data_IF_073718873482
#
_entry.id   IF_073718873482
#
_cell.length_a   1.000
_cell.length_b   1.000
_cell.length_c   1.000
_cell.angle_alpha   90.00
_cell.angle_beta   90.00
_cell.angle_gamma   90.00
#
_symmetry.space_group_name_H-M   'P 1'
#
loop_
_entity.id
_entity.type
_entity.pdbx_description
1 polymer ?
#
# COMPACT_ATOMS: atom_id res chain seq x y z
N UNK A 1 4.62 19.89 -6.83
CA UNK A 1 5.74 19.74 -6.70
C UNK A 1 5.97 18.50 -5.70
N UNK A 2 6.96 17.92 -6.32
CA UNK A 2 7.02 16.56 -5.18
C UNK A 2 7.40 16.77 -3.79
N UNK A 3 7.21 16.56 -2.98
CA UNK A 3 7.44 16.52 -1.19
C UNK A 3 8.17 15.30 -0.43
N UNK A 4 8.40 15.43 0.86
CA UNK A 4 8.65 14.37 1.54
C UNK A 4 9.25 12.90 1.32
N UNK A 5 8.81 11.83 1.36
CA UNK A 5 9.53 10.54 1.25
C UNK A 5 9.35 10.28 -0.92
N UNK A 6 8.79 10.93 -1.30
CA UNK A 6 8.31 11.15 -2.62
C UNK A 6 9.72 12.43 -3.13
N UNK A 7 9.85 13.19 -2.96
CA UNK A 7 11.41 14.22 -3.02
C UNK A 7 12.53 13.47 -2.52
N UNK A 8 12.30 12.77 -1.67
CA UNK A 8 13.51 12.00 -1.30
C UNK A 8 14.18 10.89 -2.63
N UNK A 9 13.15 10.16 -2.49
CA UNK A 9 13.39 8.97 -3.58
C UNK A 9 14.01 9.84 -4.97
N UNK A 10 12.90 10.40 -5.28
CA UNK A 10 13.16 10.68 -6.90
C UNK A 10 14.71 11.64 -6.70
N UNK A 11 15.23 12.19 -5.16
CA UNK A 11 16.55 12.87 -5.22
C UNK A 11 18.05 11.61 -5.39
N UNK A 12 17.49 10.03 -4.72
CA UNK A 12 18.08 9.22 -4.83
C UNK A 12 18.47 8.37 -6.18
N UNK A 13 17.65 8.59 -7.12
CA UNK A 13 17.64 8.14 -8.32
C UNK A 13 19.42 8.19 -9.29
N UNK A 14 19.69 7.48 -9.92
CA UNK A 14 20.74 7.59 -10.61
C UNK A 14 20.75 8.57 -11.60
N UNK A 15 21.80 9.41 -11.57
CA UNK A 15 21.82 10.80 -12.50
C UNK A 15 21.81 10.26 -13.80
N UNK A 16 21.00 11.18 -14.88
CA UNK A 16 20.66 10.64 -16.57
C UNK A 16 19.57 8.91 -16.36
N UNK A 17 18.81 8.46 -15.03
CA UNK A 17 18.30 7.65 -15.49
C UNK A 17 16.58 7.74 -15.87
N UNK A 18 16.19 9.53 -15.37
CA UNK A 18 15.11 9.75 -15.80
C UNK A 18 15.27 10.64 -17.28
N UNK A 19 15.00 10.78 -18.29
CA UNK A 19 15.27 11.10 -19.83
C UNK A 19 14.16 11.66 -20.41
N UNK A 20 12.80 11.29 -19.98
CA UNK A 20 11.61 11.74 -20.46
C UNK A 20 10.53 11.88 -19.40
N UNK A 21 9.29 12.65 -19.57
CA UNK A 21 8.15 12.57 -18.55
C UNK A 21 7.81 10.85 -18.43
N UNK A 22 7.96 9.82 -19.77
CA UNK A 22 7.17 8.92 -19.58
C UNK A 22 8.47 7.91 -18.76
N UNK A 23 9.96 8.08 -18.85
CA UNK A 23 10.76 7.07 -17.87
C UNK A 23 10.46 7.77 -16.53
N UNK A 24 10.14 8.71 -15.94
CA UNK A 24 9.74 9.09 -14.77
C UNK A 24 8.30 8.73 -14.14
N UNK A 25 7.15 8.98 -15.16
CA UNK A 25 6.02 8.08 -14.96
C UNK A 25 6.39 6.60 -14.32
N UNK A 26 6.76 5.67 -15.50
CA UNK A 26 7.52 4.57 -15.31
C UNK A 26 8.14 3.88 -13.78
N UNK A 27 8.98 4.68 -13.58
CA UNK A 27 9.63 4.53 -12.70
C UNK A 27 8.98 5.35 -11.02
N UNK A 28 7.74 5.94 -11.50
CA UNK A 28 6.72 6.50 -10.17
C UNK A 28 5.88 5.20 -9.80
N UNK A 29 5.45 4.79 -10.96
CA UNK A 29 4.18 3.39 -10.40
C UNK A 29 4.91 2.65 -10.33
N UNK A 30 6.28 1.89 -10.88
CA UNK A 30 6.88 0.56 -9.85
C UNK A 30 6.91 1.20 -8.89
N UNK A 31 8.30 2.29 -8.40
CA UNK A 31 7.59 2.67 -6.66
C UNK A 31 6.68 2.83 -6.00
N UNK A 32 5.96 3.20 -6.64
CA UNK A 32 4.64 3.84 -5.84
C UNK A 32 3.16 3.00 -6.09
N UNK A 33 3.33 1.96 -7.13
CA UNK A 33 1.61 1.47 -7.63
C UNK A 33 1.68 0.33 -6.52
N UNK A 34 0.42 0.50 -5.40
CA UNK A 34 0.46 -1.02 -5.02
C UNK A 34 0.19 -2.35 -6.41
N UNK A 35 1.20 -3.41 -6.00
CA UNK A 35 1.01 -4.68 -6.92
C UNK A 35 -0.48 -5.00 -6.91
N UNK A 36 -0.81 -5.82 -8.20
CA UNK A 36 -1.86 -6.25 -8.11
C UNK A 36 -1.72 -7.35 -6.95
N UNK A 37 -1.48 -7.91 -6.59
CA UNK A 37 -1.59 -8.43 -5.29
C UNK A 37 -2.77 -7.84 -3.91
N UNK A 38 -1.73 -6.64 -3.82
CA UNK A 38 -2.03 -5.66 -3.31
C UNK A 38 -3.37 -4.70 -3.07
N UNK A 39 -3.38 -4.40 -4.57
CA UNK A 39 -4.62 -3.86 -4.61
C UNK A 39 -5.92 -4.55 -5.05
N UNK A 40 -5.77 -5.51 -4.87
CA UNK A 40 -6.93 -6.50 -4.96
C UNK A 40 -7.04 -6.87 -3.03
N UNK A 41 -6.43 -7.03 -2.32
CA UNK A 41 -6.34 -7.14 -0.56
C UNK A 41 -7.26 -5.85 -0.72
N UNK A 42 -6.89 -4.73 -0.86
CA UNK A 42 -7.79 -3.39 -0.45
C UNK A 42 -8.85 -3.45 -1.21
N UNK A 43 -9.27 -4.02 -2.47
CA UNK A 43 -10.32 -3.94 -3.16
C UNK A 43 -11.55 -4.77 -2.17
N UNK A 44 -10.57 -6.18 -2.01
CA UNK A 44 -11.40 -6.94 -0.63
C UNK A 44 -12.17 -6.31 0.51
N UNK A 45 -11.18 -5.26 0.58
CA UNK A 45 -11.57 -4.59 2.01
C UNK A 45 -12.31 -3.54 2.03
N UNK A 46 -12.04 -2.75 1.11
CA UNK A 46 -13.20 -1.51 0.42
C UNK A 46 -14.69 -1.98 0.04
N UNK A 47 -15.12 -3.56 -0.63
CA UNK A 47 -16.34 -3.66 -0.43
C UNK A 47 -16.66 -5.07 0.31
N UNK A 48 -15.74 -5.19 1.38
CA UNK A 48 -16.12 -5.63 2.49
C UNK A 48 -17.44 -5.59 3.70
N UNK A 49 -18.41 -6.55 3.20
CA UNK A 49 -19.81 -5.94 3.42
C UNK A 49 -19.70 -7.79 5.12
N UNK A 50 -20.88 -7.08 5.74
CA UNK A 50 -21.49 -8.25 6.84
C UNK A 50 -22.36 -8.98 6.09
N UNK A 51 -22.30 -10.34 5.74
CA UNK A 51 -23.27 -10.80 5.31
C UNK A 51 -24.52 -11.27 6.36
N UNK A 52 -25.61 -11.58 5.61
CA UNK A 52 -27.32 -11.44 6.18
C UNK A 52 -26.87 -12.24 7.38
N UNK A 53 -26.34 -13.58 7.18
CA UNK A 53 -26.43 -14.28 8.14
C UNK A 53 -24.75 -15.25 8.65
N UNK A 54 -23.88 -13.58 8.96
CA UNK A 54 -22.84 -13.96 9.50
C UNK A 54 -23.35 -13.17 10.77
N UNK A 55 -21.98 -13.74 12.15
CA UNK A 55 -21.97 -12.95 13.41
C UNK A 55 -21.11 -11.93 12.98
N UNK A 56 -21.24 -10.76 14.10
CA UNK A 56 -20.39 -9.85 14.08
C UNK A 56 -19.11 -10.33 13.84
N UNK A 57 -19.13 -11.40 15.08
CA UNK A 57 -17.31 -11.96 15.79
C UNK A 57 -16.94 -12.99 14.37
N UNK A 58 -17.45 -13.28 13.46
CA UNK A 58 -17.23 -13.77 11.83
C UNK A 58 -16.62 -12.48 10.92
N UNK A 59 -17.11 -11.80 10.75
CA UNK A 59 -16.85 -10.30 10.01
C UNK A 59 -15.41 -9.76 10.68
N UNK A 60 -15.84 -9.52 11.80
CA UNK A 60 -14.88 -8.92 12.33
C UNK A 60 -12.96 -9.73 12.49
N UNK A 61 -13.32 -10.90 11.95
CA UNK A 61 -12.64 -12.00 12.15
C UNK A 61 -11.98 -11.77 10.29
N UNK A 62 -12.95 -11.79 9.76
CA UNK A 62 -12.34 -11.64 8.02
C UNK A 62 -12.29 -10.58 7.74
N UNK A 63 -12.12 -9.22 8.95
CA UNK A 63 -12.06 -7.69 8.19
C UNK A 63 -10.60 -7.52 8.93
N UNK A 64 -10.42 -8.71 9.67
CA UNK A 64 -8.56 -8.74 10.60
C UNK A 64 -7.67 -9.50 10.00
N UNK A 65 -8.18 -10.84 8.94
CA UNK A 65 -7.34 -11.36 8.25
C UNK A 65 -6.90 -10.81 7.04
N UNK A 66 -8.24 -9.84 6.43
CA UNK A 66 -7.43 -8.94 5.17
C UNK A 66 -6.90 -7.73 5.80
N UNK A 67 -6.77 -7.14 6.72
CA UNK A 67 -5.97 -5.75 7.43
C UNK A 67 -4.61 -6.70 7.29
N UNK A 68 -4.67 -7.79 8.23
CA UNK A 68 -3.17 -8.82 8.47
C UNK A 68 -2.97 -9.08 7.48
N UNK A 69 -3.42 -9.53 5.83
CA UNK A 69 -2.47 -9.54 4.70
C UNK A 69 -1.81 -8.22 4.09
N UNK A 70 -2.82 -7.52 4.26
CA UNK A 70 -1.92 -6.30 4.09
C UNK A 70 -0.72 -5.43 4.44
N UNK A 71 -1.01 -6.03 6.02
CA UNK A 71 -0.04 -5.41 6.81
C UNK A 71 1.70 -6.57 6.56
N UNK A 72 0.83 -7.85 6.39
CA UNK A 72 2.33 -8.82 5.66
C UNK A 72 2.62 -8.46 4.54
N UNK A 73 2.00 -7.80 3.72
CA UNK A 73 2.25 -7.38 2.52
C UNK A 73 3.23 -6.52 2.10
N UNK A 74 2.86 -5.47 2.71
CA UNK A 74 3.96 -3.91 2.82
C UNK A 74 4.63 -4.33 4.06
N UNK A 75 5.15 -5.67 5.35
CA UNK A 75 6.06 -5.63 5.59
C UNK A 75 7.31 -6.20 5.16
N UNK A 76 6.74 -7.78 4.54
CA UNK A 76 7.67 -8.16 3.43
C UNK A 76 8.36 -7.16 2.69
N UNK A 77 8.01 -5.77 1.85
CA UNK A 77 8.25 -4.81 1.18
C UNK A 77 8.49 -3.52 1.70
N UNK A 78 10.06 -4.36 2.81
CA UNK A 78 10.89 -3.21 3.85
C UNK A 78 10.84 -1.53 3.33
N UNK A 79 10.64 -1.22 2.21
CA UNK A 79 10.81 0.12 1.69
C UNK A 79 8.88 0.88 1.82
N UNK A 80 8.16 0.03 1.82
CA UNK A 80 6.71 0.40 2.29
C UNK A 80 6.38 0.16 3.25
N UNK A 81 6.47 -0.75 4.53
CA UNK A 81 5.83 -0.56 5.50
C UNK A 81 5.75 -0.39 6.69
N UNK A 82 7.09 0.54 6.71
CA UNK A 82 7.28 1.87 8.10
C UNK A 82 5.94 2.82 8.17
N UNK A 83 5.66 3.45 6.59
CA UNK A 83 4.90 4.10 7.01
C UNK A 83 3.46 3.94 6.90
N UNK A 84 3.08 2.99 6.53
CA UNK A 84 1.89 2.43 6.39
C UNK A 84 1.52 1.86 7.95
N UNK A 85 2.58 1.30 8.40
CA UNK A 85 2.03 0.87 9.57
C UNK A 85 2.06 1.65 10.85
N UNK A 86 2.81 3.00 10.78
CA UNK A 86 2.80 3.79 11.95
C UNK A 86 1.57 4.45 11.28
N UNK A 87 1.13 4.99 10.38
CA UNK A 87 -0.49 5.77 10.54
C UNK A 87 -1.65 4.71 11.16
N UNK A 88 -1.57 3.61 10.75
CA UNK A 88 -2.39 2.24 10.95
C UNK A 88 -2.56 2.95 12.92
N UNK A 89 -1.20 2.57 13.23
CA UNK A 89 -1.36 2.63 15.06
C UNK A 89 -1.37 3.86 15.47
N UNK A 90 -1.69 4.95 14.71
CA UNK A 90 -2.22 6.59 14.95
C UNK A 90 -3.16 6.65 14.94
N UNK A 91 -4.08 5.22 14.27
CA UNK A 91 -5.70 5.19 14.43
C UNK A 91 -6.61 4.54 15.36
N UNK A 92 -5.87 4.18 16.23
CA UNK A 92 -6.06 3.48 17.78
C UNK A 92 -5.91 4.39 19.06
#
# INVERSE_FOLDING_TARGET
TLQGPTAEWFQHLPAGSITSWATLQDAFEDKYKPSKYAFTLLSQITHLKKEANETMHDFIARFKSLINRVLAYYASNTEKSEVFLRKLYELE
#
